data_IF_235606986032
#
_entry.id   IF_235606986032
#
_cell.length_a   1.000
_cell.length_b   1.000
_cell.length_c   1.000
_cell.angle_alpha   90.00
_cell.angle_beta   90.00
_cell.angle_gamma   90.00
#
_symmetry.space_group_name_H-M   'P 1'
#
loop_
_entity.id
_entity.type
_entity.pdbx_description
1 polymer ?
#
# COMPACT_ATOMS: atom_id res chain seq x y z
N UNK A 1 -25.50 11.25 -3.75
CA UNK A 1 -24.99 9.72 -4.10
C UNK A 1 -23.24 10.00 -3.32
N UNK A 2 -23.49 9.84 -2.58
CA UNK A 2 -22.13 9.38 -1.88
C UNK A 2 -20.92 9.05 -2.92
N UNK A 3 -19.41 9.28 -2.84
CA UNK A 3 -18.81 8.83 -4.12
C UNK A 3 -18.52 7.14 -3.72
N UNK A 4 -18.31 6.20 -4.89
CA UNK A 4 -18.16 5.02 -4.53
C UNK A 4 -17.02 4.29 -3.59
N UNK A 5 -15.98 5.08 -3.59
CA UNK A 5 -14.72 5.24 -2.39
C UNK A 5 -15.25 5.12 -0.73
N UNK A 6 -16.61 5.42 -0.60
CA UNK A 6 -17.20 5.62 0.60
C UNK A 6 -17.67 4.65 0.74
N UNK A 7 -18.58 4.26 0.18
CA UNK A 7 -19.38 2.85 0.19
C UNK A 7 -18.24 1.64 0.42
N UNK A 8 -17.49 1.29 -0.53
CA UNK A 8 -16.05 0.47 -0.11
C UNK A 8 -15.75 0.28 1.10
N UNK A 9 -15.09 1.67 1.75
CA UNK A 9 -14.51 1.88 2.73
C UNK A 9 -15.30 1.36 3.95
N UNK A 10 -16.63 1.43 3.87
CA UNK A 10 -17.65 0.68 4.95
C UNK A 10 -17.61 -0.89 4.69
N UNK A 11 -17.64 -1.42 3.90
CA UNK A 11 -17.43 -2.96 3.52
C UNK A 11 -16.04 -3.39 3.67
N UNK A 12 -15.32 -2.77 3.35
CA UNK A 12 -13.58 -3.34 4.07
C UNK A 12 -13.87 -2.83 5.60
N UNK A 13 -14.02 -1.54 6.16
CA UNK A 13 -14.16 -2.26 7.68
C UNK A 13 -15.01 -2.83 8.48
N UNK A 14 -16.13 -3.46 7.78
CA UNK A 14 -16.85 -4.66 8.37
C UNK A 14 -16.32 -5.77 8.09
N UNK A 15 -15.09 -6.35 7.11
CA UNK A 15 -14.44 -7.49 6.58
C UNK A 15 -13.15 -7.62 7.57
N UNK A 16 -12.30 -6.53 7.78
CA UNK A 16 -11.32 -6.65 8.52
C UNK A 16 -11.68 -6.11 10.44
N UNK A 17 -12.68 -6.10 10.67
CA UNK A 17 -12.79 -5.61 11.98
C UNK A 17 -13.93 -6.24 12.82
N UNK A 18 -14.55 -7.41 12.26
CA UNK A 18 -15.45 -8.23 12.84
C UNK A 18 -15.06 -8.57 14.41
N UNK A 19 -14.04 -8.95 14.91
CA UNK A 19 -13.73 -9.42 15.89
C UNK A 19 -13.55 -8.74 17.41
N UNK A 20 -13.64 -7.31 17.12
CA UNK A 20 -13.05 -6.34 18.39
C UNK A 20 -14.26 -5.01 18.88
N UNK A 21 -14.96 -5.33 18.14
CA UNK A 21 -15.70 -3.92 18.47
C UNK A 21 -16.90 -3.67 19.54
N UNK A 22 -16.84 -5.12 20.34
CA UNK A 22 -17.68 -5.05 21.24
C UNK A 22 -17.10 -4.73 22.17
N UNK A 23 -15.94 -4.32 22.69
CA UNK A 23 -14.68 -4.43 23.77
C UNK A 23 -14.90 -2.44 24.39
N UNK A 24 -15.37 -1.63 22.82
CA UNK A 24 -15.42 -0.10 23.13
C UNK A 24 -16.34 0.65 24.09
N UNK A 25 -17.47 0.18 24.90
CA UNK A 25 -18.44 0.19 25.69
C UNK A 25 -18.08 0.35 27.07
N UNK A 26 -16.32 0.31 27.82
CA UNK A 26 -15.99 0.41 28.97
C UNK A 26 -15.65 2.17 28.91
N UNK A 27 -16.50 2.68 30.21
CA UNK A 27 -16.47 4.01 30.34
C UNK A 27 -14.55 4.44 30.49
N UNK A 28 -14.15 5.77 30.26
CA UNK A 28 -12.89 5.87 30.18
C UNK A 28 -12.43 5.88 32.02
N UNK A 29 -11.79 5.24 32.29
CA UNK A 29 -10.97 5.05 33.38
C UNK A 29 -10.29 6.30 33.70
N UNK A 30 -9.67 6.60 34.88
CA UNK A 30 -8.96 7.55 35.25
C UNK A 30 -7.61 7.77 34.43
N UNK A 31 -6.48 8.93 34.51
CA UNK A 31 -5.53 8.99 33.86
C UNK A 31 -4.52 8.09 34.77
N UNK A 32 -4.37 7.37 35.45
CA UNK A 32 -3.31 6.68 36.20
C UNK A 32 -3.21 5.47 36.06
N UNK A 33 -4.31 4.70 34.80
CA UNK A 33 -3.91 3.33 34.64
C UNK A 33 -3.42 3.34 33.29
N UNK A 34 -3.20 3.94 32.63
CA UNK A 34 -2.74 3.91 31.08
C UNK A 34 -0.89 3.35 31.25
N UNK A 35 -1.57 2.26 30.98
CA UNK A 35 -0.11 1.03 31.08
C UNK A 35 -0.09 1.74 29.68
N UNK A 36 0.65 2.92 29.20
CA UNK A 36 1.16 2.84 27.79
C UNK A 36 1.70 1.82 26.69
N UNK A 37 0.72 0.99 26.08
CA UNK A 37 1.27 -0.25 25.92
C UNK A 37 2.08 -0.12 24.38
N UNK A 38 3.56 -0.83 24.90
CA UNK A 38 4.66 -0.51 24.31
C UNK A 38 4.55 -0.49 23.16
N UNK A 39 4.69 -1.69 22.44
CA UNK A 39 3.58 -2.20 21.53
C UNK A 39 2.82 -1.53 20.56
N UNK A 40 1.81 -1.13 21.04
CA UNK A 40 0.65 -0.08 20.29
C UNK A 40 1.46 1.19 19.82
N UNK A 41 2.76 1.73 20.99
CA UNK A 41 3.35 3.01 20.43
C UNK A 41 4.67 2.76 19.68
N UNK A 42 5.23 1.89 19.28
CA UNK A 42 5.79 1.33 18.41
C UNK A 42 4.95 1.51 16.96
N UNK A 43 3.97 1.02 17.03
CA UNK A 43 3.19 0.42 15.19
C UNK A 43 2.81 1.89 15.30
N UNK A 44 2.58 2.84 15.96
CA UNK A 44 1.88 4.52 15.95
C UNK A 44 3.18 5.21 15.22
N UNK A 45 4.49 5.09 16.00
CA UNK A 45 5.37 5.42 15.52
C UNK A 45 5.85 5.14 14.00
N UNK A 46 5.43 3.96 13.88
CA UNK A 46 5.93 3.16 12.47
C UNK A 46 5.22 4.36 11.30
N UNK A 47 3.38 3.80 12.00
CA UNK A 47 2.85 4.49 10.82
C UNK A 47 2.72 5.64 10.98
N UNK A 48 3.33 6.77 11.60
CA UNK A 48 3.86 8.32 11.33
C UNK A 48 5.02 8.43 10.48
N UNK A 49 6.04 7.36 10.34
CA UNK A 49 6.78 7.32 9.15
C UNK A 49 6.31 6.90 7.87
N UNK A 50 5.23 6.09 7.89
CA UNK A 50 5.00 5.31 6.55
C UNK A 50 3.98 6.28 6.52
N UNK A 51 3.42 7.78 6.93
CA UNK A 51 2.47 8.85 6.40
C UNK A 51 3.45 9.40 5.98
N UNK A 52 4.22 10.15 6.73
CA UNK A 52 5.71 11.07 6.11
C UNK A 52 6.58 10.43 4.93
N UNK A 53 6.85 9.55 4.49
CA UNK A 53 7.79 8.80 3.51
C UNK A 53 7.94 7.76 2.98
N UNK A 54 6.80 6.96 3.33
CA UNK A 54 6.43 5.90 2.37
C UNK A 54 6.21 6.30 1.09
N UNK A 55 6.04 5.33 0.13
CA UNK A 55 5.59 5.52 -1.23
C UNK A 55 4.86 4.43 -1.48
N UNK A 56 3.26 4.16 -1.17
CA UNK A 56 2.31 2.88 -1.84
C UNK A 56 2.16 3.45 -3.05
N UNK A 57 2.50 2.51 -4.20
CA UNK A 57 2.08 2.32 -5.51
C UNK A 57 1.80 1.13 -6.18
N UNK A 58 1.43 1.30 -7.35
CA UNK A 58 2.07 0.24 -8.22
C UNK A 58 2.76 0.10 -9.36
N UNK A 59 3.71 0.04 -9.75
CA UNK A 59 4.58 -0.17 -10.74
C UNK A 59 4.02 -1.22 -12.15
N UNK A 60 3.63 -0.62 -13.08
CA UNK A 60 3.20 -1.04 -14.14
C UNK A 60 4.76 -1.14 -15.08
N UNK A 61 4.66 -2.24 -15.78
CA UNK A 61 6.58 -2.57 -16.65
C UNK A 61 5.98 -3.25 -18.00
N UNK A 62 6.40 -2.93 -19.24
CA UNK A 62 6.29 -3.84 -20.52
C UNK A 62 7.42 -5.13 -20.46
N UNK A 63 6.51 -6.42 -20.21
CA UNK A 63 7.59 -7.51 -19.91
C UNK A 63 6.88 -8.81 -20.58
N UNK A 64 7.38 -9.00 -21.77
CA UNK A 64 6.80 -9.76 -22.89
C UNK A 64 6.86 -11.18 -22.11
N UNK A 65 7.46 -11.51 -20.97
CA UNK A 65 7.19 -12.97 -20.13
C UNK A 65 5.36 -12.91 -19.95
N UNK A 66 4.89 -11.89 -19.84
CA UNK A 66 3.38 -12.55 -19.45
C UNK A 66 2.37 -11.77 -20.65
N UNK A 67 1.50 -12.67 -20.35
CA UNK A 67 0.04 -13.05 -20.97
C UNK A 67 -0.24 -11.86 -22.26
N UNK A 68 0.06 -10.92 -21.41
CA UNK A 68 -0.27 -9.57 -21.97
C UNK A 68 0.63 -8.22 -22.58
N UNK A 69 1.80 -8.92 -21.83
CA UNK A 69 3.11 -8.26 -22.44
C UNK A 69 3.48 -6.88 -21.48
N UNK A 70 2.84 -7.36 -20.08
CA UNK A 70 2.73 -6.20 -19.07
C UNK A 70 2.17 -6.78 -17.94
N UNK A 71 3.19 -6.40 -16.87
CA UNK A 71 3.47 -6.59 -15.12
C UNK A 71 2.68 -5.67 -14.57
N UNK A 72 2.48 -6.13 -13.64
CA UNK A 72 1.00 -5.24 -12.44
C UNK A 72 1.64 -5.41 -11.43
N UNK A 73 2.67 -4.62 -10.61
CA UNK A 73 3.58 -5.06 -9.67
C UNK A 73 3.00 -3.78 -8.09
N UNK A 74 2.21 -3.95 -7.84
CA UNK A 74 1.93 -3.52 -6.37
C UNK A 74 3.48 -3.07 -5.52
N UNK A 75 3.36 -2.17 -4.73
CA UNK A 75 4.53 -2.19 -3.95
C UNK A 75 4.54 -1.40 -2.79
N UNK A 76 5.34 -0.86 -1.55
CA UNK A 76 5.49 -0.03 -0.62
C UNK A 76 7.26 0.06 -0.78
N UNK A 77 7.74 1.28 -0.38
CA UNK A 77 9.35 1.66 -0.55
C UNK A 77 9.34 3.01 0.53
N UNK A 78 10.06 2.87 1.27
CA UNK A 78 10.93 3.91 1.88
C UNK A 78 12.55 4.18 1.32
N UNK A 79 12.16 5.46 1.35
CA UNK A 79 13.84 5.69 0.77
C UNK A 79 14.13 7.01 2.10
N UNK A 80 15.81 6.29 2.32
CA UNK A 80 16.60 6.73 3.52
C UNK A 80 17.58 6.75 3.31
N UNK A 81 18.32 8.06 3.72
CA UNK A 81 19.85 8.34 3.34
C UNK A 81 20.53 7.13 4.40
N UNK A 82 20.15 6.91 5.49
CA UNK A 82 21.29 5.70 6.81
C UNK A 82 20.67 4.62 6.49
N UNK A 83 21.41 3.40 6.18
CA UNK A 83 20.60 2.57 6.68
C UNK A 83 20.79 1.72 8.09
N UNK A 84 21.86 2.85 8.71
CA UNK A 84 22.21 1.81 10.41
C UNK A 84 21.53 3.29 11.47
N UNK A 85 20.23 3.62 10.47
CA UNK A 85 19.76 4.55 11.75
C UNK A 85 18.99 4.07 12.32
N UNK A 86 18.24 4.09 13.39
CA UNK A 86 17.63 3.83 14.57
C UNK A 86 16.38 3.42 14.20
N UNK A 87 15.53 4.12 13.19
CA UNK A 87 14.46 4.22 12.59
C UNK A 87 14.04 2.71 11.78
N UNK A 88 15.28 2.54 10.65
CA UNK A 88 15.56 1.25 10.28
C UNK A 88 15.55 0.18 10.51
N UNK A 89 16.30 0.14 12.31
CA UNK A 89 16.54 -0.86 13.28
C UNK A 89 14.91 -1.33 13.54
N UNK A 90 14.25 -0.08 13.92
CA UNK A 90 12.84 -0.52 13.98
C UNK A 90 11.55 -0.93 13.02
N UNK A 91 12.12 -0.79 11.93
CA UNK A 91 11.44 -0.96 10.69
C UNK A 91 11.67 -2.78 10.45
N UNK A 92 12.62 -3.21 10.79
CA UNK A 92 13.55 -4.56 10.73
C UNK A 92 12.84 -5.23 11.75
N UNK A 93 12.80 -4.72 12.83
CA UNK A 93 11.91 -5.84 14.00
C UNK A 93 10.74 -5.80 13.97
N UNK A 94 10.17 -4.45 13.27
CA UNK A 94 8.48 -4.42 12.85
C UNK A 94 8.24 -5.42 11.70
N UNK A 95 9.16 -6.16 10.44
CA UNK A 95 8.85 -6.72 9.93
C UNK A 95 9.45 -7.83 10.18
N UNK A 96 9.97 -7.95 10.97
CA UNK A 96 10.40 -9.81 10.96
C UNK A 96 9.56 -10.20 12.24
N UNK A 97 8.57 -9.16 13.45
CA UNK A 97 7.55 -9.45 13.89
C UNK A 97 6.22 -9.73 13.02
N UNK A 98 5.86 -9.51 12.26
CA UNK A 98 4.95 -9.66 11.12
C UNK A 98 4.91 -10.21 10.12
N UNK A 99 6.45 -10.95 10.11
CA UNK A 99 7.20 -12.11 9.32
C UNK A 99 6.78 -11.50 7.93
N UNK A 100 7.35 -10.42 7.54
CA UNK A 100 6.61 -9.58 5.89
C UNK A 100 8.66 -9.45 5.86
N UNK A 101 8.40 -10.27 4.71
CA UNK A 101 9.91 -10.12 3.74
C UNK A 101 9.71 -8.66 2.77
N UNK A 102 10.85 -8.17 2.48
CA UNK A 102 11.30 -6.84 2.19
C UNK A 102 12.37 -7.24 1.45
N UNK A 103 13.14 -6.15 0.12
CA UNK A 103 14.59 -6.35 -0.10
C UNK A 103 14.65 -4.52 -0.15
N UNK A 104 16.70 -4.90 0.56
CA UNK A 104 17.16 -3.27 0.89
C UNK A 104 18.03 -3.65 -0.54
N UNK A 105 17.69 -2.63 -1.01
CA UNK A 105 18.87 -1.76 -2.32
C UNK A 105 19.19 -0.61 -1.81
N UNK A 106 20.47 -0.35 -2.27
CA UNK A 106 21.89 0.92 -2.15
C UNK A 106 21.54 1.66 -3.63
N UNK A 107 20.91 2.98 -3.84
CA UNK A 107 20.88 3.49 -4.59
C UNK A 107 21.77 4.73 -4.43
N UNK A 108 23.32 4.70 -5.52
CA UNK A 108 24.16 6.13 -5.40
C UNK A 108 23.35 7.04 -6.12
N UNK A 109 23.52 8.12 -5.64
CA UNK A 109 23.12 9.59 -5.60
C UNK A 109 24.39 10.02 -5.77
N UNK A 110 24.12 11.38 -6.72
CA UNK A 110 25.35 12.31 -6.41
C UNK A 110 25.73 12.86 -5.24
N UNK A 111 24.48 13.24 -4.18
CA UNK A 111 24.86 14.13 -2.98
C UNK A 111 25.15 12.73 -1.82
N UNK A 112 24.70 11.79 -2.16
CA UNK A 112 24.13 10.70 -0.42
C UNK A 112 23.63 9.77 -1.11
N UNK A 113 24.33 8.50 -0.97
CA UNK A 113 23.89 7.33 -1.18
C UNK A 113 22.42 7.30 -0.51
N UNK A 114 21.33 6.57 -1.26
CA UNK A 114 20.21 6.56 -0.23
C UNK A 114 19.43 5.13 -0.31
N UNK A 115 19.04 4.12 0.50
CA UNK A 115 18.74 3.38 1.00
C UNK A 115 17.08 3.18 0.50
N UNK A 116 16.74 2.06 -0.63
CA UNK A 116 15.62 1.66 -0.53
C UNK A 116 14.60 0.26 -0.37
N UNK A 117 14.16 0.19 0.78
CA UNK A 117 13.51 -0.86 1.47
C UNK A 117 12.44 -0.56 0.49
N UNK A 118 12.04 -2.21 -0.28
CA UNK A 118 10.96 -2.37 -0.86
C UNK A 118 9.95 -3.57 -0.43
N UNK A 119 9.08 -3.85 -0.17
CA UNK A 119 7.83 -4.86 -0.33
C UNK A 119 7.18 -4.81 -1.71
N UNK A 120 7.51 -5.93 -1.93
CA UNK A 120 6.53 -6.62 -3.70
C UNK A 120 5.60 -7.35 -3.49
N UNK A 121 5.82 -8.22 -2.34
CA UNK A 121 4.62 -9.26 -2.50
C UNK A 121 3.62 -8.89 -1.89
N UNK A 122 2.05 -9.58 -2.69
CA UNK A 122 0.97 -8.53 -2.31
C UNK A 122 0.68 -9.83 -0.72
N UNK A 123 0.86 -10.37 -0.20
CA UNK A 123 0.78 -10.73 1.02
C UNK A 123 1.96 -10.07 2.19
N UNK A 124 3.20 -9.81 1.93
CA UNK A 124 3.54 -9.27 2.89
C UNK A 124 3.33 -7.90 2.40
N UNK A 125 2.82 -6.95 1.86
CA UNK A 125 2.54 -5.65 1.73
C UNK A 125 0.97 -5.65 2.32
N UNK A 126 0.36 -6.74 2.31
CA UNK A 126 -1.00 -6.65 3.15
C UNK A 126 -0.68 -6.90 4.85
N UNK A 127 0.82 -7.91 5.15
CA UNK A 127 0.62 -7.96 6.58
C UNK A 127 1.45 -6.70 7.26
N UNK A 128 2.34 -6.15 6.35
CA UNK A 128 3.01 -5.07 6.95
C UNK A 128 1.89 -3.47 7.14
N UNK A 129 0.74 -3.27 5.99
CA UNK A 129 0.04 -2.22 6.25
C UNK A 129 -1.05 -2.53 6.95
N UNK A 130 -1.74 -3.92 7.08
CA UNK A 130 -2.44 -4.30 8.11
C UNK A 130 -2.49 -3.79 9.87
N UNK A 131 -1.81 -3.86 10.29
CA UNK A 131 -1.46 -3.46 11.85
C UNK A 131 -1.42 -1.82 12.08
N UNK A 132 -0.68 -1.15 10.92
CA UNK A 132 -0.93 0.52 10.64
C UNK A 132 -1.80 0.98 10.32
N UNK A 133 -2.76 0.52 9.71
CA UNK A 133 -4.24 1.20 9.16
C UNK A 133 -4.75 1.73 9.90
N UNK A 134 -5.10 1.33 11.49
CA UNK A 134 -5.51 2.11 12.81
C UNK A 134 -4.92 3.52 13.25
N UNK A 135 -3.77 3.63 12.56
CA UNK A 135 -2.90 4.62 13.01
C UNK A 135 -2.46 5.58 12.07
N UNK A 136 -2.97 5.52 10.72
CA UNK A 136 -2.74 6.17 9.51
C UNK A 136 -3.22 7.23 9.74
N UNK A 137 -3.03 8.21 9.24
CA UNK A 137 -3.55 9.86 8.87
C UNK A 137 -3.79 9.72 7.81
N UNK A 138 -2.78 9.91 6.67
CA UNK A 138 -2.59 10.75 5.78
C UNK A 138 -2.44 9.69 4.32
N UNK A 139 -2.24 8.28 4.61
CA UNK A 139 -2.09 7.37 3.87
C UNK A 139 -3.34 6.27 4.29
N UNK A 140 -4.35 6.84 5.01
CA UNK A 140 -5.18 5.92 5.43
C UNK A 140 -5.57 5.70 4.34
N UNK A 141 -6.47 6.46 3.45
CA UNK A 141 -7.51 5.92 2.12
C UNK A 141 -6.31 5.22 1.24
N UNK A 142 -4.98 5.51 1.06
CA UNK A 142 -3.74 5.12 0.28
C UNK A 142 -3.76 3.77 0.19
N UNK A 143 -3.80 3.42 1.34
CA UNK A 143 -3.33 1.44 1.72
C UNK A 143 -4.91 0.76 2.02
N UNK A 144 -5.96 1.67 2.13
CA UNK A 144 -7.75 0.69 1.77
C UNK A 144 -7.00 0.92 0.49
N UNK A 145 -7.45 1.49 -0.59
CA UNK A 145 -7.10 1.49 -2.06
C UNK A 145 -6.29 0.16 -2.16
N UNK A 146 -4.65 0.18 -1.77
CA UNK A 146 -3.99 -0.57 -2.27
C UNK A 146 -4.32 -2.43 -1.66
N UNK A 147 -5.32 -1.92 -0.52
CA UNK A 147 -5.90 -3.01 -0.22
C UNK A 147 -7.03 -3.67 -1.15
N UNK A 148 -7.49 -2.86 -1.86
CA UNK A 148 -8.64 -3.34 -2.46
C UNK A 148 -7.73 -3.60 -4.04
N UNK A 149 -6.63 -3.61 -4.48
CA UNK A 149 -5.39 -3.52 -5.81
C UNK A 149 -5.24 -4.96 -5.20
N UNK A 150 -4.86 -5.66 -3.89
CA UNK A 150 -4.04 -6.88 -3.91
C UNK A 150 -5.40 -7.73 -3.49
N UNK A 151 -6.63 -7.74 -3.71
CA UNK A 151 -7.86 -8.06 -3.93
C UNK A 151 -8.19 -8.75 -4.65
N UNK A 152 -8.14 -8.16 -5.61
CA UNK A 152 -8.40 -8.05 -7.20
C UNK A 152 -7.03 -8.63 -7.75
N UNK A 153 -6.01 -8.13 -7.30
CA UNK A 153 -4.46 -9.73 -7.99
C UNK A 153 -4.84 -10.46 -7.91
N UNK A 154 -5.12 -10.96 -6.51
CA UNK A 154 -5.33 -12.33 -6.12
C UNK A 154 -6.08 -13.00 -6.80
N UNK A 155 -7.94 -12.53 -6.69
CA UNK A 155 -8.50 -12.77 -7.59
C UNK A 155 -8.54 -13.00 -9.16
N UNK A 156 -6.70 -12.77 -9.55
CA UNK A 156 -6.72 -13.01 -11.38
C UNK A 156 -7.57 -12.15 -11.82
N UNK A 157 -7.03 -10.68 -11.49
CA UNK A 157 -8.42 -9.35 -12.73
C UNK A 157 -6.99 -9.31 -13.47
N UNK A 158 -5.58 -9.18 -12.65
CA UNK A 158 -4.47 -8.81 -13.75
C UNK A 158 -4.04 -9.97 -15.06
N UNK A 159 -5.37 -11.00 -15.13
CA UNK A 159 -4.51 -11.66 -16.12
C UNK A 159 -5.61 -11.75 -17.17
N UNK A 160 -6.74 -10.64 -17.54
CA UNK A 160 -7.40 -10.57 -18.85
C UNK A 160 -6.99 -9.26 -18.45
N UNK A 161 -8.14 -8.30 -20.24
CA UNK A 161 -7.84 -7.38 -20.50
C UNK A 161 -8.70 -6.41 -19.89
N UNK A 162 -9.74 -6.66 -19.85
CA UNK A 162 -10.83 -5.90 -19.10
C UNK A 162 -10.33 -5.64 -17.54
N UNK A 163 -9.74 -6.57 -16.85
CA UNK A 163 -9.62 -6.83 -15.31
C UNK A 163 -8.45 -5.54 -15.08
N UNK A 164 -7.47 -6.25 -16.22
CA UNK A 164 -6.41 -5.20 -16.14
C UNK A 164 -6.13 -3.72 -15.92
N UNK A 165 -7.43 -3.43 -17.38
CA UNK A 165 -7.61 -2.02 -17.47
C UNK A 165 -8.15 -1.24 -16.19
N UNK A 166 -9.01 -2.09 -15.32
CA UNK A 166 -9.41 -1.88 -14.59
C UNK A 166 -8.79 -1.25 -13.25
N UNK A 167 -7.72 -2.25 -12.74
CA UNK A 167 -6.38 -2.64 -12.05
C UNK A 167 -5.47 -1.05 -12.39
N UNK A 168 -5.59 -0.62 -13.85
CA UNK A 168 -4.72 0.15 -14.38
C UNK A 168 -6.03 1.88 -14.08
N UNK A 169 -6.88 1.56 -13.86
CA UNK A 169 -7.77 2.45 -13.20
C UNK A 169 -7.31 2.93 -11.17
N UNK A 170 -7.31 1.79 -10.81
CA UNK A 170 -6.90 1.93 -9.29
C UNK A 170 -5.11 2.51 -9.17
N UNK A 171 -4.59 1.84 -9.83
CA UNK A 171 -3.40 2.71 -10.18
C UNK A 171 -2.83 4.45 -10.65
N UNK A 172 -3.53 4.75 -11.18
CA UNK A 172 -3.98 5.95 -11.55
C UNK A 172 -4.30 6.75 -10.37
N UNK A 173 -5.68 5.62 -9.75
CA UNK A 173 -6.30 6.66 -8.27
C UNK A 173 -4.99 6.68 -7.36
N UNK A 174 -4.05 5.40 -7.17
CA UNK A 174 -3.22 5.81 -6.18
C UNK A 174 -2.23 6.68 -6.24
N UNK A 175 -1.73 6.87 -7.62
CA UNK A 175 -0.95 7.67 -7.71
C UNK A 175 -1.38 9.22 -8.23
N UNK A 176 -2.95 9.95 -7.77
CA UNK A 176 -3.42 10.82 -7.74
C UNK A 176 -3.08 11.68 -6.12
N UNK A 177 -3.21 10.53 -5.43
CA UNK A 177 -2.54 11.10 -3.81
C UNK A 177 -1.08 11.36 -3.97
N UNK A 178 -0.16 10.74 -5.24
CA UNK A 178 1.10 11.20 -4.67
C UNK A 178 1.46 12.89 -5.08
N UNK A 179 1.73 13.80 -4.27
CA UNK A 179 1.98 14.90 -4.40
C UNK A 179 3.24 15.54 -5.40
N UNK A 180 4.15 14.54 -5.92
CA UNK A 180 5.52 14.51 -6.36
C UNK A 180 5.63 12.94 -7.40
N UNK A 181 5.51 13.35 -8.66
CA UNK A 181 5.67 12.11 -9.60
C UNK A 181 6.55 12.40 -11.05
N UNK A 182 7.13 11.89 -11.99
CA UNK A 182 7.33 11.68 -12.96
C UNK A 182 5.38 11.05 -13.50
N UNK A 183 5.07 11.78 -15.13
CA UNK A 183 3.99 11.09 -15.10
C UNK A 183 4.30 9.93 -15.66
N UNK A 184 3.13 9.16 -15.52
CA UNK A 184 2.97 7.56 -15.65
C UNK A 184 3.23 7.18 -17.44
N UNK A 185 3.74 6.30 -17.93
CA UNK A 185 3.94 6.23 -19.50
C UNK A 185 2.44 4.85 -19.39
N UNK A 186 2.28 3.96 -18.66
CA UNK A 186 1.30 3.26 -18.85
C UNK A 186 0.04 4.18 -17.92
N UNK A 187 -0.82 4.55 -18.13
CA UNK A 187 -1.99 5.04 -17.49
C UNK A 187 -3.38 4.30 -18.44
N UNK A 188 -4.37 4.48 -17.80
CA UNK A 188 -5.82 3.81 -18.01
C UNK A 188 -5.74 4.38 -19.70
N UNK A 189 -5.52 6.03 -19.75
CA UNK A 189 -5.98 5.98 -21.46
C UNK A 189 -4.56 5.83 -22.29
N UNK A 190 -3.87 5.12 -21.99
CA UNK A 190 -2.92 4.40 -22.56
C UNK A 190 -3.23 3.38 -23.37
N UNK A 191 -3.76 2.56 -22.12
CA UNK A 191 -4.59 1.06 -22.55
C UNK A 191 -5.76 1.12 -23.14
N UNK A 192 -6.37 2.05 -23.21
CA UNK A 192 -7.43 2.51 -23.82
C UNK A 192 -7.34 2.29 -25.21
N UNK A 193 -6.19 2.75 -25.90
CA UNK A 193 -5.95 3.23 -27.10
C UNK A 193 -5.33 1.92 -27.74
N UNK A 194 -4.20 1.61 -26.76
CA UNK A 194 -3.67 -0.06 -27.12
C UNK A 194 -4.74 -0.99 -27.42
N UNK A 195 -5.49 -1.28 -26.66
CA UNK A 195 -6.24 -2.21 -26.07
C UNK A 195 -7.52 -2.19 -27.02
N UNK A 196 -8.14 -0.95 -27.62
CA UNK A 196 -9.27 -0.67 -27.91
C UNK A 196 -10.08 -1.68 -29.01
N UNK A 197 -9.67 -3.08 -29.13
CA UNK A 197 -10.09 -4.10 -29.58
C UNK A 197 -10.56 -5.24 -29.00
N UNK A 198 -9.70 -4.71 -27.78
CA UNK A 198 -10.21 -5.79 -26.48
C UNK A 198 -10.90 -5.27 -25.61
N UNK A 199 -11.32 -4.13 -25.28
CA UNK A 199 -12.60 -3.54 -24.63
C UNK A 199 -13.38 -3.34 -25.15
N UNK A 200 -14.33 -4.14 -26.18
CA UNK A 200 -15.25 -3.29 -26.73
C UNK A 200 -16.63 -3.60 -26.17
N UNK A 201 -16.67 -4.38 -25.35
CA UNK A 201 -17.68 -5.13 -24.12
C UNK A 201 -17.67 -5.08 -22.88
N UNK A 202 -16.90 -3.33 -22.40
CA UNK A 202 -16.55 -3.15 -20.70
C UNK A 202 -18.14 -1.71 -20.73
#
# INVERSE_FOLDING_TARGET
VLPLTKQLACSYLNLYFTDDFTKMTETPKTPTDQCIDMEETNIAHIAGVIDAVASITVHISQEDSYAMGYRYKPMVRLYRPDRDSPLMGKIDAYCEDEGVNYSLSKEKREKSDVFNLRIDDPRDIRRFLKPLMPHLVSKYEVALLMFEVLDRVEEGEHENYSGFYNLVGLADELRSYARYGSKPKYTQEYFREEWSEYLVDT
#
